data_IF_862460082831
#
_entry.id   IF_862460082831
#
_cell.length_a   1.000
_cell.length_b   1.000
_cell.length_c   1.000
_cell.angle_alpha   90.00
_cell.angle_beta   90.00
_cell.angle_gamma   90.00
#
_symmetry.space_group_name_H-M   'P 1'
#
loop_
_entity.id
_entity.type
_entity.pdbx_description
1 polymer ?
#
# COMPACT_ATOMS: atom_id res chain seq x y z
N UNK A 1 -15.31 17.78 32.87
CA UNK A 1 -14.70 15.94 32.88
C UNK A 1 -13.98 16.24 31.63
N UNK A 2 -12.24 15.93 31.54
CA UNK A 2 -11.73 15.41 30.54
C UNK A 2 -12.38 13.80 29.61
N UNK A 3 -12.02 14.48 28.23
CA UNK A 3 -13.22 12.96 27.40
C UNK A 3 -11.78 11.77 27.39
N UNK A 4 -10.82 12.30 27.60
CA UNK A 4 -10.01 10.79 27.58
C UNK A 4 -9.52 9.97 29.22
N UNK A 5 -10.28 10.96 30.08
CA UNK A 5 -9.85 10.43 31.70
C UNK A 5 -11.16 9.62 31.74
N UNK A 6 -12.42 10.01 31.41
CA UNK A 6 -13.67 9.45 31.26
C UNK A 6 -13.95 7.87 30.49
N UNK A 7 -12.78 7.60 29.15
CA UNK A 7 -12.83 6.55 28.45
C UNK A 7 -11.76 5.36 28.88
N UNK A 8 -10.63 6.72 29.41
CA UNK A 8 -9.17 5.10 29.31
C UNK A 8 -8.76 5.58 30.72
N UNK A 9 -9.12 6.50 31.52
CA UNK A 9 -9.26 6.39 32.92
C UNK A 9 -7.52 7.50 32.92
N UNK A 10 -6.92 7.08 34.32
CA UNK A 10 -5.37 7.72 34.79
C UNK A 10 -4.48 7.25 33.79
N UNK A 11 -4.86 5.79 33.14
CA UNK A 11 -3.59 5.31 31.96
C UNK A 11 -3.85 6.06 30.75
N UNK A 12 -4.57 6.72 30.46
CA UNK A 12 -5.34 7.15 29.04
C UNK A 12 -4.53 8.79 29.49
N UNK A 13 -4.23 8.92 30.54
CA UNK A 13 -3.40 10.46 30.87
C UNK A 13 -2.21 10.63 30.51
N UNK A 14 -1.57 9.50 31.38
CA UNK A 14 -0.29 9.21 31.03
C UNK A 14 0.10 8.76 30.26
N UNK A 15 -0.64 8.12 29.08
CA UNK A 15 0.30 8.04 27.38
C UNK A 15 -0.42 8.41 26.72
N UNK A 16 0.54 9.33 25.66
CA UNK A 16 0.90 10.26 24.41
C UNK A 16 0.18 9.09 23.45
N UNK A 17 -1.66 8.53 23.67
CA UNK A 17 -2.03 8.03 22.42
C UNK A 17 -2.01 8.79 20.88
N UNK A 18 -1.78 8.12 19.91
CA UNK A 18 -1.96 9.17 18.56
C UNK A 18 -3.48 9.32 18.26
N UNK A 19 -4.32 10.30 17.71
CA UNK A 19 -5.62 10.53 17.42
C UNK A 19 -5.53 9.87 16.22
N UNK A 20 -6.98 8.74 16.31
CA UNK A 20 -7.33 7.88 15.05
C UNK A 20 -7.87 8.76 14.10
N UNK A 21 -7.52 9.49 13.22
CA UNK A 21 -7.76 10.31 12.41
C UNK A 21 -8.24 9.24 11.14
N UNK A 22 -9.73 9.26 10.55
CA UNK A 22 -9.95 8.68 9.55
C UNK A 22 -9.67 9.36 8.16
N UNK A 23 -9.41 8.88 7.06
CA UNK A 23 -9.36 9.65 5.79
C UNK A 23 -10.77 9.98 5.66
N UNK A 24 -10.58 11.33 4.69
CA UNK A 24 -11.68 12.01 4.24
C UNK A 24 -11.76 11.17 3.06
N UNK A 25 -10.40 10.80 2.27
CA UNK A 25 -10.18 10.94 0.69
C UNK A 25 -10.99 9.55 0.52
N UNK A 26 -10.29 8.33 1.23
CA UNK A 26 -10.18 6.96 1.18
C UNK A 26 -11.25 6.46 1.68
N UNK A 27 -13.09 5.68 1.65
CA UNK A 27 -13.43 5.79 2.42
C UNK A 27 -13.29 3.93 2.90
N UNK A 28 -14.06 3.65 4.06
CA UNK A 28 -13.51 2.86 4.75
C UNK A 28 -14.35 1.40 3.39
N UNK A 29 -15.19 1.31 2.78
CA UNK A 29 -15.71 0.34 1.54
C UNK A 29 -14.23 0.63 0.45
N UNK A 30 -13.51 1.63 -0.28
CA UNK A 30 -12.10 1.50 -1.14
C UNK A 30 -11.29 0.59 -0.64
N UNK A 31 -11.20 1.28 0.80
CA UNK A 31 -10.17 0.07 1.28
C UNK A 31 -10.18 -1.08 1.64
N UNK A 32 -11.62 -1.76 1.79
CA UNK A 32 -11.81 -3.12 1.57
C UNK A 32 -11.80 -3.77 0.52
N UNK A 33 -12.00 -3.28 -0.45
CA UNK A 33 -12.03 -3.23 -1.94
C UNK A 33 -10.56 -3.51 -2.30
N UNK A 34 -9.67 -3.12 -1.96
CA UNK A 34 -8.19 -2.63 -2.39
C UNK A 34 -7.71 -3.84 -1.86
N UNK A 35 -8.21 -4.15 -0.49
CA UNK A 35 -7.44 -5.07 0.37
C UNK A 35 -7.82 -6.33 0.00
N UNK A 36 -9.21 -7.21 -0.26
CA UNK A 36 -9.53 -7.88 -0.87
C UNK A 36 -8.66 -8.27 -2.59
N UNK A 37 -8.75 -7.32 -3.41
CA UNK A 37 -7.86 -7.90 -5.04
C UNK A 37 -6.95 -7.87 -4.63
N UNK A 38 -5.92 -7.20 -3.82
CA UNK A 38 -4.52 -7.23 -3.76
C UNK A 38 -4.37 -8.71 -2.74
N UNK A 39 -4.98 -9.57 -2.08
CA UNK A 39 -5.10 -10.70 -1.26
C UNK A 39 -5.37 -11.83 -2.18
N UNK A 40 -6.16 -11.23 -3.68
CA UNK A 40 -6.67 -12.22 -4.57
C UNK A 40 -5.70 -12.72 -5.06
N UNK A 41 -5.37 -14.49 -5.44
CA UNK A 41 -4.49 -15.39 -6.17
C UNK A 41 -4.84 -15.15 -7.29
N UNK A 42 -5.99 -15.00 -8.17
CA UNK A 42 -6.99 -14.99 -9.08
C UNK A 42 -6.45 -14.03 -10.19
N UNK A 43 -6.79 -12.35 -9.46
CA UNK A 43 -6.70 -11.35 -9.92
C UNK A 43 -5.87 -9.84 -9.17
N UNK A 44 -4.68 -10.78 -9.09
CA UNK A 44 -3.60 -9.20 -8.48
C UNK A 44 -3.54 -7.90 -9.39
N UNK A 45 -3.16 -7.03 -8.44
CA UNK A 45 -2.67 -6.01 -9.31
C UNK A 45 -1.60 -5.78 -10.12
N UNK A 46 -1.32 -5.31 -11.53
CA UNK A 46 -0.09 -5.15 -12.50
C UNK A 46 0.78 -4.13 -11.28
N UNK A 47 -0.10 -3.60 -11.47
CA UNK A 47 0.45 -2.26 -10.51
C UNK A 47 -0.08 -1.24 -9.70
N UNK A 48 -0.15 -0.10 -8.94
CA UNK A 48 -0.59 1.16 -8.75
C UNK A 48 -1.33 1.74 -9.64
N UNK A 49 -0.72 2.20 -10.88
CA UNK A 49 -1.57 2.81 -11.46
C UNK A 49 -2.43 1.58 -12.07
N UNK A 50 -2.74 0.31 -12.22
CA UNK A 50 -3.78 -0.16 -12.26
C UNK A 50 -4.80 -0.21 -11.36
N UNK A 51 -4.47 -0.29 -10.23
CA UNK A 51 -5.15 -0.19 -9.04
C UNK A 51 -5.54 1.48 -8.84
N UNK A 52 -5.34 2.33 -9.40
CA UNK A 52 -5.65 3.88 -9.59
C UNK A 52 -6.70 3.65 -10.56
N UNK A 53 -6.47 3.29 -11.76
CA UNK A 53 -7.69 2.99 -12.97
C UNK A 53 -8.83 2.09 -12.39
N UNK A 54 -8.67 0.95 -11.68
CA UNK A 54 -9.76 0.59 -10.88
C UNK A 54 -10.74 0.76 -10.04
N UNK A 55 -10.22 1.83 -8.88
CA UNK A 55 -10.93 2.76 -7.90
C UNK A 55 -11.65 3.42 -8.89
N UNK A 56 -10.97 3.90 -10.20
CA UNK A 56 -11.84 5.00 -10.28
C UNK A 56 -12.70 4.30 -11.47
N UNK A 57 -13.11 3.27 -12.07
CA UNK A 57 -13.81 2.26 -12.72
C UNK A 57 -15.08 1.67 -11.35
N UNK A 58 -14.76 1.11 -10.14
CA UNK A 58 -15.49 0.87 -9.31
C UNK A 58 -16.06 2.04 -8.74
N UNK A 59 -15.59 3.00 -8.25
CA UNK A 59 -16.09 4.02 -7.42
C UNK A 59 -15.89 5.00 -7.28
N UNK A 60 -15.71 5.69 -8.86
CA UNK A 60 -15.96 6.94 -9.73
C UNK A 60 -15.00 7.90 -8.90
N UNK A 61 -13.95 7.51 -8.20
CA UNK A 61 -13.20 8.47 -7.48
C UNK A 61 -11.99 8.54 -8.47
N UNK A 62 -11.55 9.89 -8.04
CA UNK A 62 -10.01 10.36 -9.17
C UNK A 62 -9.22 10.31 -8.05
N UNK A 63 -7.71 9.94 -7.93
CA UNK A 63 -6.65 10.05 -7.05
C UNK A 63 -5.78 10.44 -7.71
N UNK A 64 -4.70 11.13 -7.00
CA UNK A 64 -3.71 11.55 -7.29
C UNK A 64 -2.54 10.33 -7.34
N UNK A 65 -1.72 9.84 -8.32
CA UNK A 65 -1.19 8.63 -8.20
C UNK A 65 -0.60 8.05 -7.15
N UNK A 66 0.58 9.54 -6.23
CA UNK A 66 1.35 9.17 -5.36
C UNK A 66 0.72 9.09 -4.23
N UNK A 67 -0.40 9.25 -3.89
CA UNK A 67 -1.68 9.67 -2.73
C UNK A 67 -1.83 7.89 -2.81
N UNK A 68 -2.71 7.16 -3.67
CA UNK A 68 -3.20 6.11 -3.42
C UNK A 68 -2.00 5.01 -3.87
N UNK A 69 -0.78 5.42 -4.17
CA UNK A 69 0.17 4.31 -3.80
C UNK A 69 1.14 4.50 -2.30
N UNK A 70 1.04 6.00 -1.87
CA UNK A 70 1.44 6.21 -0.31
C UNK A 70 0.64 5.16 0.65
N UNK A 71 -0.68 5.31 0.22
CA UNK A 71 -1.99 4.70 1.14
C UNK A 71 -1.90 3.44 1.29
N UNK A 72 -1.73 2.65 -0.15
CA UNK A 72 -1.20 1.40 -0.37
C UNK A 72 -0.59 0.73 0.27
N UNK A 73 0.34 1.31 0.46
CA UNK A 73 2.03 0.87 1.07
C UNK A 73 1.51 1.04 2.81
N UNK A 74 0.90 2.13 3.00
CA UNK A 74 1.10 2.44 4.23
C UNK A 74 -0.22 1.58 5.23
N UNK A 75 -0.73 1.14 4.72
CA UNK A 75 -2.24 0.68 5.55
C UNK A 75 -2.21 -1.02 5.24
N UNK A 76 -1.84 -1.60 3.36
CA UNK A 76 -2.25 -2.72 3.26
C UNK A 76 -1.28 -3.17 2.82
N UNK A 77 0.53 -2.79 3.86
CA UNK A 77 1.76 -3.58 3.53
C UNK A 77 2.12 -3.66 2.50
N UNK A 78 1.61 -3.25 1.29
CA UNK A 78 2.45 -3.82 -0.45
C UNK A 78 4.09 -3.46 -0.40
N UNK A 79 5.04 -4.30 -0.50
CA UNK A 79 6.23 -4.27 -0.82
C UNK A 79 6.29 -4.56 -2.62
N UNK A 80 6.52 -3.37 -2.87
CA UNK A 80 6.59 -3.57 -4.24
C UNK A 80 8.04 -4.15 -4.36
N UNK A 81 7.90 -5.85 -5.27
CA UNK A 81 9.10 -6.54 -5.76
C UNK A 81 9.98 -6.11 -6.78
N UNK A 82 10.69 -4.82 -6.04
CA UNK A 82 12.14 -4.37 -7.14
C UNK A 82 13.25 -5.39 -6.89
N UNK A 83 13.34 -5.94 -8.02
CA UNK A 83 14.89 -6.39 -8.57
C UNK A 83 16.01 -5.60 -8.11
N UNK A 84 16.86 -6.46 -7.24
CA UNK A 84 17.84 -5.35 -6.98
C UNK A 84 18.79 -4.64 -7.87
N UNK A 85 19.45 -3.12 -8.01
CA UNK A 85 19.94 -2.69 -9.09
C UNK A 85 20.89 -3.54 -9.51
N UNK A 86 21.51 -4.59 -8.60
CA UNK A 86 22.67 -4.90 -9.19
C UNK A 86 22.75 -6.08 -10.13
N UNK A 87 21.23 -6.60 -10.55
CA UNK A 87 20.44 -7.77 -11.02
C UNK A 87 20.03 -7.01 -12.42
N UNK A 88 20.04 -5.65 -12.76
CA UNK A 88 19.73 -5.30 -14.21
C UNK A 88 20.82 -4.83 -14.96
N UNK A 89 22.23 -5.56 -14.59
CA UNK A 89 23.07 -6.01 -15.48
C UNK A 89 23.74 -6.88 -15.75
N UNK A 90 22.75 -7.73 -16.27
CA UNK A 90 23.62 -9.36 -16.62
C UNK A 90 23.83 -9.30 -17.91
N UNK A 91 24.92 -8.51 -18.29
CA UNK A 91 25.03 -8.57 -19.58
C UNK A 91 25.00 -10.13 -20.63
N UNK A 92 24.15 -9.72 -21.63
CA UNK A 92 24.12 -10.93 -22.59
C UNK A 92 25.64 -11.70 -22.92
N UNK A 93 26.75 -10.91 -23.38
CA UNK A 93 27.74 -10.63 -23.83
C UNK A 93 28.37 -11.86 -22.42
N UNK A 94 28.09 -11.34 -21.17
CA UNK A 94 28.63 -12.34 -20.20
C UNK A 94 28.24 -14.08 -19.76
N UNK A 95 27.19 -14.14 -20.32
CA UNK A 95 26.34 -15.15 -20.11
C UNK A 95 26.90 -16.56 -21.85
N UNK A 96 27.84 -15.88 -22.90
CA UNK A 96 28.50 -16.20 -24.02
C UNK A 96 30.13 -16.72 -23.28
N UNK A 97 31.04 -16.32 -22.25
CA UNK A 97 31.74 -16.47 -21.46
C UNK A 97 32.09 -17.74 -20.78
N UNK A 98 30.77 -17.79 -20.16
CA UNK A 98 30.77 -18.77 -19.22
C UNK A 98 29.80 -20.28 -19.84
N UNK A 99 29.75 -20.26 -21.22
CA UNK A 99 29.35 -21.01 -21.94
C UNK A 99 30.18 -21.66 -22.90
N UNK A 100 30.92 -22.55 -22.30
CA UNK A 100 32.06 -23.72 -22.51
C UNK A 100 33.35 -24.00 -22.82
N UNK A 101 34.15 -25.04 -22.83
CA UNK A 101 34.19 -26.49 -22.54
C UNK A 101 34.24 -26.33 -20.92
#
# INVERSE_FOLDING_TARGET
MDKKYVALGIKGLLTDQPMIIKSRIITSEIHQGLKMRINSSTTPFLGYWEAKSWVYKQYGMHFKYYLLRHYVILHLKTNLKSTQKSHYKKDVEAEKLFKTP
#
